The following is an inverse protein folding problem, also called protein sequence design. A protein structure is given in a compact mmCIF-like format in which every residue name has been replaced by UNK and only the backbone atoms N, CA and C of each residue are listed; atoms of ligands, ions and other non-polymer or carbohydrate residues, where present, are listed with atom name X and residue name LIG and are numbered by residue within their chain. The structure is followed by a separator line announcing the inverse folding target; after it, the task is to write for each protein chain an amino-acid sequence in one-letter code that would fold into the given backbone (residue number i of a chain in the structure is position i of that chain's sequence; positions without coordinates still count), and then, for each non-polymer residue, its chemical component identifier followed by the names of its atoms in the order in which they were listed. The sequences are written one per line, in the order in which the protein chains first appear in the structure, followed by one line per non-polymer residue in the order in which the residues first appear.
data_IF_056468211458
#
_entry.id   IF_056468211458
#
_cell.length_a   1.000
_cell.length_b   1.000
_cell.length_c   1.000
_cell.angle_alpha   90.00
_cell.angle_beta   90.00
_cell.angle_gamma   90.00
#
_symmetry.space_group_name_H-M   'P 1'
#
loop_
_entity.id
_entity.type
_entity.pdbx_description
1 polymer ?
#
# COMPACT_ATOMS: atom_id res chain seq x y z
N UNK A 1 -10.22 20.69 -19.40
CA UNK A 1 -10.26 19.78 -18.17
C UNK A 1 -8.79 19.83 -17.54
N UNK A 2 -9.18 20.07 -16.26
CA UNK A 2 -8.16 20.34 -15.21
C UNK A 2 -7.21 19.32 -15.14
N UNK A 3 -6.16 19.57 -14.62
CA UNK A 3 -5.23 18.51 -14.68
C UNK A 3 -5.48 16.89 -13.64
N UNK A 4 -6.28 17.44 -12.63
CA UNK A 4 -7.10 16.47 -11.64
C UNK A 4 -8.11 15.73 -12.70
N UNK A 5 -8.96 16.27 -13.66
CA UNK A 5 -9.63 15.38 -13.97
C UNK A 5 -9.06 14.78 -14.85
N UNK A 6 -8.00 15.20 -15.91
CA UNK A 6 -7.66 14.33 -17.04
C UNK A 6 -7.17 13.08 -16.08
N UNK A 7 -6.07 12.95 -14.85
CA UNK A 7 -5.83 12.25 -14.19
C UNK A 7 -6.67 11.36 -13.67
N UNK A 8 -8.16 11.41 -13.35
CA UNK A 8 -8.77 10.99 -13.09
C UNK A 8 -9.31 9.99 -14.45
N UNK A 9 -9.89 10.46 -15.26
CA UNK A 9 -9.92 9.78 -16.09
C UNK A 9 -9.34 9.16 -17.29
N UNK A 10 -7.55 9.21 -16.84
CA UNK A 10 -6.57 8.22 -16.85
C UNK A 10 -6.85 7.00 -16.64
N UNK A 11 -6.89 6.87 -14.95
CA UNK A 11 -6.58 6.30 -14.12
C UNK A 11 -7.81 5.62 -13.35
N UNK A 12 -8.94 5.98 -13.90
CA UNK A 12 -10.45 5.22 -14.28
C UNK A 12 -10.23 4.09 -15.57
N UNK A 13 -9.74 4.19 -16.37
CA UNK A 13 -9.88 2.79 -17.47
C UNK A 13 -9.14 1.72 -17.13
N UNK A 14 -8.57 1.68 -15.75
CA UNK A 14 -8.20 0.02 -14.98
C UNK A 14 -7.77 0.66 -13.86
N UNK A 15 -9.21 1.24 -13.26
CA UNK A 15 -8.92 0.95 -11.87
C UNK A 15 -8.78 0.45 -10.80
N UNK A 16 -8.88 -0.95 -10.88
CA UNK A 16 -8.42 -2.32 -10.22
C UNK A 16 -6.63 -1.71 -10.03
N UNK A 17 -5.93 -1.24 -11.19
CA UNK A 17 -4.51 -1.34 -11.44
C UNK A 17 -3.99 0.28 -10.44
N UNK A 18 -4.91 1.01 -10.72
CA UNK A 18 -4.93 2.15 -10.03
C UNK A 18 -4.80 2.76 -8.77
N UNK A 19 -5.44 1.55 -7.88
CA UNK A 19 -5.88 1.93 -6.86
C UNK A 19 -5.04 2.71 -5.50
N UNK A 20 -3.68 2.71 -5.89
CA UNK A 20 -2.90 3.30 -4.98
C UNK A 20 -2.81 4.88 -5.73
N UNK A 21 -2.62 4.94 -6.72
CA UNK A 21 -2.79 6.28 -7.09
C UNK A 21 -4.13 6.87 -7.01
N UNK A 22 -4.93 6.22 -7.21
CA UNK A 22 -6.87 6.77 -6.96
C UNK A 22 -6.65 7.23 -5.35
N UNK A 23 -6.19 6.70 -4.24
CA UNK A 23 -6.14 6.67 -3.20
C UNK A 23 -5.61 7.64 -2.98
N UNK A 24 -4.45 8.21 -3.00
CA UNK A 24 -3.74 9.30 -2.60
C UNK A 24 -4.22 10.51 -2.98
N UNK A 25 -4.57 10.62 -4.34
CA UNK A 25 -5.34 11.32 -5.13
C UNK A 25 -6.83 11.63 -4.41
N UNK A 26 -7.47 10.79 -3.84
CA UNK A 26 -8.42 10.87 -2.99
C UNK A 26 -8.49 11.42 -1.22
N UNK A 27 -7.58 10.93 -1.00
CA UNK A 27 -6.49 11.37 0.03
C UNK A 27 -6.17 13.07 0.07
N UNK A 28 -6.10 13.27 -0.63
CA UNK A 28 -5.55 14.46 -1.39
C UNK A 28 -4.12 15.00 -0.26
N UNK A 29 -3.19 13.48 -0.47
CA UNK A 29 -1.67 13.01 -0.08
C UNK A 29 -0.87 13.42 -1.42
N UNK A 30 -1.60 13.08 -3.04
CA UNK A 30 -1.03 13.19 -4.00
C UNK A 30 -0.28 14.77 -4.23
N UNK A 31 0.47 15.00 -4.71
CA UNK A 31 0.74 15.53 -6.02
C UNK A 31 1.20 15.80 -7.30
N UNK A 32 0.25 16.30 -7.66
CA UNK A 32 -0.11 15.50 -9.28
C UNK A 32 1.10 16.22 -10.33
N UNK A 33 2.25 15.98 -10.41
CA UNK A 33 3.24 16.21 -11.57
C UNK A 33 2.70 16.42 -12.81
N UNK A 34 2.13 15.37 -13.73
CA UNK A 34 1.75 15.00 -15.13
C UNK A 34 0.54 14.27 -14.87
N UNK A 35 -0.44 14.68 -16.06
CA UNK A 35 -1.45 13.74 -16.82
C UNK A 35 -1.89 14.56 -18.01
N UNK A 36 -1.99 13.06 -19.05
CA UNK A 36 -2.59 13.33 -19.82
C UNK A 36 -3.34 11.94 -21.02
N UNK A 37 -3.43 11.73 -22.04
CA UNK A 37 -4.27 10.84 -21.93
C UNK A 37 -3.07 9.54 -22.31
N UNK A 38 -2.28 9.80 -22.12
CA UNK A 38 -1.10 8.63 -22.14
C UNK A 38 -0.99 8.14 -20.80
N UNK A 39 -0.78 8.63 -19.68
CA UNK A 39 -0.52 8.02 -18.57
C UNK A 39 -0.66 9.17 -17.14
N UNK A 40 -0.05 9.27 -16.24
CA UNK A 40 -0.03 9.96 -14.73
C UNK A 40 1.20 9.85 -14.02
N UNK A 41 1.55 10.76 -13.66
CA UNK A 41 2.54 11.36 -12.35
C UNK A 41 2.33 12.28 -11.49
N UNK A 42 2.49 11.05 -10.53
CA UNK A 42 2.26 12.15 -9.53
C UNK A 42 3.44 11.33 -7.77
N UNK A 43 3.31 12.42 -6.99
CA UNK A 43 3.94 12.24 -5.81
C UNK A 43 3.45 12.32 -4.55
N UNK A 44 3.69 11.52 -3.98
CA UNK A 44 2.57 10.87 -2.69
C UNK A 44 3.42 11.52 -1.54
N UNK A 45 3.32 12.44 -0.57
CA UNK A 45 3.70 12.33 0.45
C UNK A 45 3.33 11.69 2.25
N UNK A 46 2.46 10.78 1.60
CA UNK A 46 2.24 10.15 3.00
C UNK A 46 3.35 8.56 3.24
N UNK A 47 3.66 8.39 1.51
CA UNK A 47 4.47 7.32 1.34
C UNK A 47 5.94 7.47 0.61
N UNK A 48 6.00 8.94 0.40
CA UNK A 48 7.37 9.51 -0.06
C UNK A 48 7.39 8.74 -1.48
N UNK A 49 6.70 8.64 -1.79
CA UNK A 49 6.88 7.67 -3.57
C UNK A 49 6.40 8.42 -4.72
N UNK A 50 6.81 8.51 -5.97
CA UNK A 50 6.39 8.74 -7.40
C UNK A 50 6.48 7.47 -7.83
N UNK A 51 4.68 7.97 -8.09
CA UNK A 51 3.95 6.70 -8.76
C UNK A 51 3.49 7.45 -9.78
N UNK A 52 4.02 6.63 -11.40
CA UNK A 52 3.47 6.71 -12.62
C UNK A 52 2.97 5.75 -13.40
N UNK A 53 2.06 5.84 -14.30
CA UNK A 53 1.70 5.34 -15.09
C UNK A 53 1.81 5.77 -17.00
N UNK A 54 2.69 5.05 -17.65
CA UNK A 54 3.02 5.54 -19.10
C UNK A 54 2.61 4.68 -19.98
N UNK A 55 1.64 4.89 -20.79
CA UNK A 55 1.38 3.77 -22.04
C UNK A 55 1.96 3.81 -23.21
N UNK A 56 2.97 4.44 -23.33
CA UNK A 56 3.49 4.87 -24.46
C UNK A 56 4.81 5.72 -24.19
N UNK A 57 5.53 6.35 -25.23
CA UNK A 57 7.02 6.62 -25.17
C UNK A 57 7.24 7.82 -24.70
N UNK A 58 5.67 8.35 -25.64
CA UNK A 58 5.61 10.34 -24.99
C UNK A 58 4.91 11.06 -23.94
N UNK A 59 5.05 10.13 -23.71
CA UNK A 59 3.67 10.13 -22.04
C UNK A 59 5.24 9.81 -20.82
N UNK A 60 5.78 9.16 -21.21
CA UNK A 60 6.87 8.71 -20.50
C UNK A 60 8.26 9.86 -20.74
N UNK A 61 8.44 10.19 -21.67
CA UNK A 61 9.04 11.53 -22.02
C UNK A 61 9.06 12.75 -21.21
N UNK A 62 7.52 12.98 -21.62
CA UNK A 62 7.31 14.37 -20.26
C UNK A 62 7.17 13.86 -19.38
N UNK A 63 7.19 12.64 -18.51
CA UNK A 63 7.02 12.48 -16.98
C UNK A 63 9.05 12.51 -16.32
N UNK A 64 9.86 11.87 -17.46
CA UNK A 64 10.48 11.67 -17.11
C UNK A 64 11.83 13.22 -16.56
N UNK A 65 11.44 14.18 -17.18
CA UNK A 65 12.09 15.31 -16.68
C UNK A 65 11.44 15.84 -14.94
N UNK A 66 10.56 15.28 -15.07
CA UNK A 66 9.84 15.76 -13.47
C UNK A 66 10.19 15.09 -12.64
N UNK A 67 11.17 14.03 -12.68
CA UNK A 67 11.29 13.02 -11.47
C UNK A 67 12.50 13.32 -11.29
N UNK A 68 12.98 13.76 -9.24
CA UNK A 68 14.01 14.23 -9.13
C UNK A 68 15.44 13.02 -9.70
N UNK A 69 16.44 13.54 -9.20
CA UNK A 69 17.60 13.17 -9.91
C UNK A 69 17.77 11.81 -9.11
N UNK A 70 17.40 11.82 -7.50
CA UNK A 70 17.53 11.54 -6.69
C UNK A 70 16.36 10.73 -6.54
N UNK A 71 15.58 10.64 -6.68
CA UNK A 71 14.43 9.60 -6.49
C UNK A 71 14.76 8.05 -6.38
N UNK A 72 14.33 7.48 -5.09
CA UNK A 72 14.84 6.54 -3.99
C UNK A 72 13.47 5.40 -3.88
N UNK A 73 12.49 6.33 -4.51
CA UNK A 73 11.38 4.97 -4.47
C UNK A 73 10.32 5.39 -5.56
N UNK A 74 10.42 4.67 -6.71
CA UNK A 74 9.21 4.49 -7.50
C UNK A 74 8.36 3.56 -7.59
N UNK A 75 6.84 3.76 -8.06
CA UNK A 75 5.86 2.81 -8.13
C UNK A 75 5.56 3.04 -9.76
N UNK A 76 5.84 1.73 -10.30
CA UNK A 76 5.89 2.06 -12.17
C UNK A 76 4.59 1.10 -12.19
N UNK A 77 3.80 0.92 -13.24
CA UNK A 77 2.27 0.12 -13.40
C UNK A 77 2.26 -0.64 -14.66
N UNK A 78 3.45 -0.47 -15.26
CA UNK A 78 3.44 -0.43 -16.76
C UNK A 78 5.08 -1.54 -16.24
N UNK A 79 5.70 -2.91 -17.56
CA UNK A 79 6.97 -3.34 -17.14
C UNK A 79 7.70 -2.71 -18.36
N UNK A 80 7.29 -2.12 -19.47
CA UNK A 80 7.94 -1.92 -20.35
C UNK A 80 9.13 -1.20 -20.71
N UNK A 81 9.14 0.30 -19.45
CA UNK A 81 9.57 0.80 -19.18
C UNK A 81 10.58 1.10 -17.82
N UNK A 82 10.73 -0.15 -17.21
CA UNK A 82 11.00 -0.68 -15.92
C UNK A 82 12.53 -0.67 -16.15
N UNK A 83 13.31 -1.43 -17.00
CA UNK A 83 14.38 -0.87 -16.76
C UNK A 83 15.30 -0.13 -17.27
N UNK A 84 14.56 0.69 -18.18
CA UNK A 84 14.91 2.29 -18.35
C UNK A 84 15.07 3.10 -17.10
N UNK A 85 13.86 3.05 -16.15
CA UNK A 85 14.05 3.15 -15.07
C UNK A 85 14.88 3.10 -13.92
N UNK A 86 14.98 1.99 -13.40
CA UNK A 86 15.87 1.43 -13.02
C UNK A 86 17.33 1.54 -13.45
N UNK A 87 17.70 1.81 -14.31
CA UNK A 87 19.06 2.26 -15.11
C UNK A 87 19.00 3.74 -14.80
N UNK A 88 18.18 4.36 -14.79
CA UNK A 88 18.41 6.26 -14.74
C UNK A 88 18.44 6.35 -13.54
N UNK A 89 17.98 5.89 -12.67
CA UNK A 89 17.63 6.41 -11.30
C UNK A 89 19.06 5.63 -10.04
N UNK A 90 19.47 4.48 -10.57
CA UNK A 90 20.27 3.61 -9.98
C UNK A 90 19.40 2.99 -8.69
N UNK A 91 18.18 2.42 -9.20
CA UNK A 91 17.40 1.54 -7.98
C UNK A 91 18.00 0.38 -8.12
N UNK A 92 18.42 0.40 -6.98
CA UNK A 92 19.29 -1.19 -6.71
C UNK A 92 18.26 -2.16 -6.45
N UNK A 93 16.93 -1.91 -5.79
CA UNK A 93 16.24 -2.94 -5.43
C UNK A 93 14.63 -2.86 -5.81
N UNK A 94 14.03 -4.23 -6.56
CA UNK A 94 12.84 -3.88 -7.22
C UNK A 94 12.19 -5.02 -7.15
N UNK A 95 10.69 -4.80 -6.79
CA UNK A 95 9.81 -5.80 -6.21
C UNK A 95 8.74 -5.46 -6.82
N UNK A 96 8.08 -7.04 -7.82
CA UNK A 96 6.95 -7.18 -8.57
C UNK A 96 6.08 -7.54 -7.60
N UNK A 97 5.00 -6.35 -7.90
CA UNK A 97 3.92 -6.84 -7.09
C UNK A 97 2.40 -7.32 -8.00
N UNK A 98 1.33 -8.17 -7.22
CA UNK A 98 0.22 -8.11 -7.94
C UNK A 98 -0.92 -6.88 -6.68
N UNK A 99 -1.73 -6.53 -7.68
CA UNK A 99 -2.57 -5.35 -6.57
C UNK A 99 -4.05 -6.43 -6.22
N UNK A 100 -4.07 -6.44 -5.13
CA UNK A 100 -5.63 -7.57 -4.88
C UNK A 100 -6.48 -6.41 -4.41
N UNK A 101 -7.61 -6.28 -4.48
CA UNK A 101 -8.86 -5.31 -4.29
C UNK A 101 -10.13 -6.22 -3.56
N UNK A 102 -10.50 -5.23 -2.27
CA UNK A 102 -11.97 -5.69 -1.97
C UNK A 102 -12.57 -5.40 -3.19
N UNK A 103 -13.50 -6.04 -3.25
CA UNK A 103 -14.63 -4.63 -4.62
C UNK A 103 -16.05 -5.02 -4.30
N UNK A 104 -16.44 -5.83 -3.68
CA UNK A 104 -17.79 -6.41 -3.15
C UNK A 104 -18.24 -4.59 -2.33
N UNK A 105 -19.55 -4.33 -2.24
CA UNK A 105 -19.75 -3.34 -1.31
C UNK A 105 -20.03 -3.20 0.00
N UNK A 106 -20.35 -4.63 0.73
CA UNK A 106 -20.31 -4.82 1.55
C UNK A 106 -19.36 -5.24 2.45
N UNK A 107 -18.58 -4.80 3.68
CA UNK A 107 -17.39 -5.05 4.38
C UNK A 107 -17.87 -6.79 4.49
N UNK A 108 -16.07 -7.66 4.16
CA UNK A 108 -16.39 -9.16 4.70
C UNK A 108 -16.61 -9.59 5.94
N UNK A 109 -17.00 -10.27 6.57
CA UNK A 109 -17.19 -10.60 8.05
C UNK A 109 -16.06 -11.44 8.44
N UNK A 110 -16.08 -11.26 9.26
CA UNK A 110 -14.74 -11.59 10.09
C UNK A 110 -14.84 -13.13 10.75
N UNK A 111 -13.77 -13.79 10.37
CA UNK A 111 -13.90 -15.18 10.68
C UNK A 111 -13.39 -15.49 12.20
N UNK A 112 -14.30 -16.16 12.90
CA UNK A 112 -14.01 -16.70 14.18
C UNK A 112 -12.61 -17.23 14.66
N UNK A 113 -11.87 -16.60 15.50
CA UNK A 113 -10.46 -17.04 15.80
C UNK A 113 -9.99 -17.53 17.05
N UNK A 114 -11.05 -17.96 17.30
CA UNK A 114 -10.80 -17.84 19.70
C UNK A 114 -10.09 -17.05 20.04
N UNK A 115 -10.09 -15.64 19.32
CA UNK A 115 -9.61 -14.00 19.90
C UNK A 115 -10.24 -12.92 19.80
N UNK A 116 -10.19 -11.73 19.99
CA UNK A 116 -10.30 -10.52 19.72
C UNK A 116 -9.14 -9.75 18.93
N UNK A 117 -10.17 -8.92 18.10
CA UNK A 117 -9.15 -7.88 16.99
C UNK A 117 -9.31 -6.26 18.14
N UNK A 118 -8.51 -6.05 17.72
CA UNK A 118 -8.36 -4.15 18.32
C UNK A 118 -7.46 -3.49 17.76
N UNK A 119 -7.73 -2.20 17.81
CA UNK A 119 -6.59 -0.99 17.31
C UNK A 119 -5.55 -1.00 18.69
N UNK A 120 -4.42 -1.16 17.91
CA UNK A 120 -3.92 -1.39 19.01
C UNK A 120 -3.27 0.19 19.52
N UNK A 121 -2.70 0.96 20.13
CA UNK A 121 -2.35 2.17 20.86
C UNK A 121 -0.55 1.91 20.65
N UNK A 122 0.12 3.33 20.70
CA UNK A 122 0.90 3.62 20.74
C UNK A 122 2.50 2.77 21.31
N UNK A 123 2.06 2.19 22.78
CA UNK A 123 2.56 1.38 23.59
C UNK A 123 3.00 0.19 22.58
N UNK A 124 2.15 -0.39 21.69
CA UNK A 124 2.69 -1.77 20.83
C UNK A 124 3.47 -1.33 20.15
N UNK A 125 4.08 -0.10 19.52
CA UNK A 125 5.19 0.42 18.60
C UNK A 125 6.21 -0.45 18.76
N UNK A 126 7.09 -0.61 20.28
CA UNK A 126 8.17 -1.22 20.14
C UNK A 126 7.93 -2.57 19.63
N UNK A 127 7.01 -3.27 20.84
CA UNK A 127 6.63 -4.97 20.38
C UNK A 127 6.63 -5.32 18.97
N UNK A 128 5.69 -4.23 18.01
CA UNK A 128 5.49 -4.72 16.94
C UNK A 128 7.02 -4.37 15.80
N UNK A 129 7.34 -3.47 16.10
CA UNK A 129 9.00 -2.92 15.03
C UNK A 129 9.84 -4.28 15.84
N UNK A 130 10.06 -5.29 16.82
CA UNK A 130 10.90 -6.40 16.94
C UNK A 130 10.07 -7.16 15.90
N UNK A 131 9.04 -7.88 16.56
CA UNK A 131 8.26 -8.78 16.18
C UNK A 131 7.88 -8.75 14.09
N UNK A 132 7.90 -7.17 13.77
CA UNK A 132 7.44 -7.67 12.00
C UNK A 132 9.04 -7.63 11.21
N UNK A 133 8.63 -8.94 10.33
CA UNK A 133 9.80 -9.93 9.74
C UNK A 133 10.12 -8.72 8.89
N UNK A 134 9.80 -7.31 8.26
CA UNK A 134 10.31 -6.50 7.15
C UNK A 134 10.87 -5.32 8.18
N UNK A 135 11.20 -4.60 9.30
CA UNK A 135 11.25 -3.82 9.54
C UNK A 135 12.68 -3.22 9.36
N UNK A 136 13.57 -3.76 8.79
CA UNK A 136 14.11 -2.37 7.70
C UNK A 136 13.67 -1.73 6.63
N UNK A 137 12.95 -1.82 6.74
CA UNK A 137 11.82 -0.70 5.83
C UNK A 137 11.35 0.42 7.04
N UNK A 138 12.04 1.39 7.39
CA UNK A 138 11.94 2.57 8.60
C UNK A 138 11.60 2.38 9.86
N UNK A 139 12.10 1.47 10.24
CA UNK A 139 12.21 1.37 12.03
C UNK A 139 11.17 1.78 12.68
N UNK A 140 11.20 1.96 14.04
CA UNK A 140 10.18 2.50 15.02
C UNK A 140 9.24 3.75 14.74
N UNK A 141 9.59 4.61 14.00
CA UNK A 141 8.96 5.59 13.65
C UNK A 141 7.89 5.50 13.11
N UNK A 142 8.28 4.85 12.03
CA UNK A 142 7.36 4.47 10.81
C UNK A 142 6.09 3.05 10.95
N UNK A 143 6.63 2.49 11.95
CA UNK A 143 5.51 1.83 13.02
C UNK A 143 4.67 3.07 13.89
N UNK A 144 4.85 3.35 14.50
CA UNK A 144 4.15 4.56 15.16
C UNK A 144 3.38 5.39 14.21
N UNK A 145 3.53 5.76 13.16
CA UNK A 145 2.55 6.11 11.89
C UNK A 145 1.51 5.29 11.80
N UNK A 146 1.97 3.88 11.48
CA UNK A 146 1.43 2.90 10.80
C UNK A 146 0.16 3.01 12.01
N UNK A 147 0.46 2.35 13.42
CA UNK A 147 -0.49 2.57 14.59
C UNK A 147 -1.09 3.88 14.60
N UNK A 148 -0.73 4.94 14.18
CA UNK A 148 -1.33 6.26 14.62
C UNK A 148 -2.04 6.27 13.04
N UNK A 149 -2.14 5.53 11.67
CA UNK A 149 -3.41 5.83 11.14
C UNK A 149 -3.95 4.45 11.18
N UNK A 150 -4.19 3.63 11.91
CA UNK A 150 -5.23 2.69 12.69
C UNK A 150 -4.34 1.37 12.22
N UNK A 151 -3.58 0.52 13.00
CA UNK A 151 -3.15 -0.84 12.96
C UNK A 151 -3.97 -1.85 13.69
N UNK A 152 -4.40 -2.49 13.50
CA UNK A 152 -5.65 -4.21 14.18
C UNK A 152 -3.93 -4.97 14.79
N UNK A 153 -4.50 -5.01 15.96
CA UNK A 153 -4.07 -6.78 16.90
C UNK A 153 -5.33 -7.15 16.97
N UNK A 154 -4.17 -8.70 16.78
CA UNK A 154 -5.12 -10.15 16.78
C UNK A 154 -4.70 -10.38 18.29
N UNK A 155 -5.43 -10.27 19.52
CA UNK A 155 -4.95 -11.00 21.09
C UNK A 155 -5.69 -12.33 20.91
N UNK A 156 -4.75 -13.65 21.62
CA UNK A 156 -5.53 -14.73 21.85
C UNK A 156 -4.80 -14.72 23.87
N UNK A 157 -5.66 -15.26 24.16
CA UNK A 157 -5.62 -15.57 25.68
C UNK A 157 -5.02 -13.79 26.50
N UNK A 158 -5.02 -12.78 25.74
CA UNK A 158 -4.32 -11.26 26.17
C UNK A 158 -3.66 -10.84 25.66
N UNK A 159 -2.66 -11.70 24.93
CA UNK A 159 -1.28 -11.76 24.59
C UNK A 159 -1.38 -11.56 22.64
N UNK A 160 -0.73 -10.30 22.53
CA UNK A 160 -0.78 -9.64 20.77
C UNK A 160 -0.28 -10.93 19.89
N UNK A 161 -0.71 -11.47 19.03
CA UNK A 161 -0.75 -12.95 18.50
C UNK A 161 -0.03 -12.47 17.31
N UNK A 162 -0.70 -11.32 17.05
CA UNK A 162 -0.55 -10.45 14.99
C UNK A 162 -1.07 -9.75 15.02
N UNK A 163 -0.63 -8.83 13.65
CA UNK A 163 -1.59 -7.06 13.69
C UNK A 163 -1.44 -7.66 12.22
N UNK A 164 -1.64 -5.85 11.74
CA UNK A 164 -2.38 -5.36 10.57
C UNK A 164 -2.55 -3.97 10.52
N UNK A 165 -1.62 -3.57 9.46
CA UNK A 165 -1.68 -1.69 9.36
C UNK A 165 -2.02 -1.09 7.96
N UNK A 166 -1.54 -0.37 7.70
CA UNK A 166 -2.05 0.32 6.77
C UNK A 166 -0.50 1.48 6.47
N UNK A 167 0.26 1.02 5.12
CA UNK A 167 1.34 1.60 4.32
C UNK A 167 0.82 3.30 3.97
N UNK A 168 1.95 3.97 3.98
CA UNK A 168 1.61 5.28 3.79
C UNK A 168 0.40 6.02 2.55
N UNK A 169 0.63 5.31 1.80
CA UNK A 169 -0.26 5.11 0.39
C UNK A 169 -1.64 4.92 0.68
N UNK A 170 -1.94 4.11 1.68
CA UNK A 170 -3.23 3.50 2.26
C UNK A 170 -3.23 2.05 1.62
N UNK A 171 -2.42 1.42 0.98
CA UNK A 171 -2.55 -0.20 0.88
C UNK A 171 -2.75 -1.07 2.24
N UNK A 172 -3.64 -2.00 2.25
CA UNK A 172 -2.96 -2.92 3.72
C UNK A 172 -1.88 -3.80 3.63
N UNK A 173 -1.55 -3.96 4.52
CA UNK A 173 0.11 -4.29 4.58
C UNK A 173 0.07 -4.41 6.11
N UNK A 174 1.46 -4.50 6.22
CA UNK A 174 2.34 -4.56 7.62
C UNK A 174 2.05 -5.80 8.44
N UNK A 175 1.50 -6.65 7.71
CA UNK A 175 0.43 -8.17 8.01
C UNK A 175 1.69 -9.13 8.77
N UNK A 176 1.88 -9.08 10.27
CA UNK A 176 2.06 -10.80 10.60
C UNK A 176 1.56 -11.15 11.70
N UNK A 177 1.35 -12.38 11.26
CA UNK A 177 1.21 -13.48 12.54
C UNK A 177 2.49 -14.21 13.23
N UNK A 178 2.71 -13.96 14.74
CA UNK A 178 3.77 -14.38 14.93
C UNK A 178 3.72 -16.14 15.02
N UNK A 179 4.80 -16.62 15.33
CA UNK A 179 5.26 -18.53 14.66
C UNK A 179 3.95 -19.09 15.47
N UNK A 180 3.95 -18.94 16.62
CA UNK A 180 3.42 -19.99 17.81
C UNK A 180 1.63 -19.82 17.63
N UNK A 181 1.12 -18.74 16.54
CA UNK A 181 -0.37 -18.44 16.17
C UNK A 181 -0.55 -18.69 14.94
N UNK A 182 0.20 -18.87 14.34
CA UNK A 182 -0.06 -19.14 12.74
C UNK A 182 -1.07 -20.33 12.77
N UNK A 183 -1.63 -20.73 11.12
CA UNK A 183 -2.57 -21.63 11.02
C UNK A 183 -3.98 -21.89 11.94
N UNK A 184 -4.00 -20.68 12.55
CA UNK A 184 -5.42 -20.97 13.43
C UNK A 184 -6.47 -19.73 12.91
N UNK A 185 -6.24 -18.82 11.50
CA UNK A 185 -7.27 -17.87 11.00
C UNK A 185 -7.20 -16.64 11.40
N UNK A 186 -6.14 -16.14 12.45
CA UNK A 186 -5.39 -15.07 12.39
C UNK A 186 -5.25 -14.08 11.64
N UNK A 187 -4.29 -14.71 10.40
CA UNK A 187 -4.40 -13.53 9.58
C UNK A 187 -5.37 -13.23 8.29
N UNK A 188 -5.91 -14.00 8.38
CA UNK A 188 -7.84 -13.83 8.00
C UNK A 188 -8.14 -13.01 8.38
N UNK A 189 -8.65 -13.09 9.37
CA UNK A 189 -9.13 -12.28 10.39
C UNK A 189 -8.43 -10.89 10.54
N UNK A 190 -7.41 -10.43 10.82
CA UNK A 190 -6.43 -9.37 10.59
C UNK A 190 -6.87 -8.85 9.05
N UNK A 191 -6.70 -9.72 7.99
CA UNK A 191 -6.98 -9.24 6.68
C UNK A 191 -8.60 -8.45 6.01
N UNK A 192 -9.50 -9.24 7.20
CA UNK A 192 -10.63 -8.67 6.66
C UNK A 192 -11.17 -8.08 7.87
N UNK A 193 -10.35 -7.81 8.96
CA UNK A 193 -10.19 -6.52 9.71
C UNK A 193 -10.18 -5.39 9.30
N UNK A 194 -8.70 -5.02 8.67
CA UNK A 194 -8.30 -4.39 7.50
C UNK A 194 -9.25 -3.14 6.28
N UNK A 195 -9.71 -5.14 5.81
CA UNK A 195 -10.61 -4.44 5.08
C UNK A 195 -12.01 -3.91 5.30
N UNK A 196 -12.25 -4.38 6.50
CA UNK A 196 -13.72 -3.69 7.13
C UNK A 196 -13.06 -1.82 7.60
N UNK A 197 -11.86 -2.09 8.33
CA UNK A 197 -11.84 -0.73 8.52
C UNK A 197 -11.40 0.57 7.77
N UNK A 198 -11.03 -0.12 6.78
CA UNK A 198 -10.90 0.48 5.15
C UNK A 198 -12.06 1.19 4.43
N UNK A 199 -12.88 0.24 4.88
CA UNK A 199 -14.58 0.70 3.99
C UNK A 199 -14.89 1.52 5.16
N UNK A 200 -15.23 1.30 6.08
CA UNK A 200 -15.86 2.44 7.52
C UNK A 200 -15.25 3.74 7.18
N UNK A 201 -13.96 3.94 6.76
CA UNK A 201 -12.99 5.18 6.51
C UNK A 201 -13.28 5.85 5.03
N UNK A 202 -13.86 5.13 4.35
CA UNK A 202 -14.38 5.48 2.85
C UNK A 202 -13.24 5.62 1.38
N UNK A 203 -12.22 4.51 2.56
CA UNK A 203 -11.53 4.21 1.59
C UNK A 203 -11.12 2.85 0.69
N UNK A 204 -10.55 2.85 -0.54
CA UNK A 204 -10.10 1.64 -1.09
C UNK A 204 -9.66 0.75 -0.70
N UNK A 205 -10.19 -0.36 -0.31
CA UNK A 205 -9.84 -1.75 0.68
C UNK A 205 -8.83 -2.47 -0.67
N UNK A 206 -7.46 -2.36 -0.66
CA UNK A 206 -6.67 -3.13 -1.41
C UNK A 206 -5.24 -3.29 -0.86
N UNK A 207 -4.39 -4.43 -1.17
CA UNK A 207 -3.09 -4.32 -0.74
C UNK A 207 -1.99 -4.62 -1.68
N UNK A 208 -1.22 -4.87 -1.81
CA UNK A 208 -0.05 -5.27 -2.78
C UNK A 208 0.68 -6.48 -2.12
N UNK A 209 0.97 -7.59 -2.98
CA UNK A 209 1.01 -8.78 -2.52
C UNK A 209 2.57 -9.31 -3.96
N UNK A 210 3.86 -9.70 -3.44
CA UNK A 210 4.45 -9.55 -4.09
C UNK A 210 4.64 -11.27 -4.94
N UNK A 211 4.77 -11.37 -5.87
CA UNK A 211 4.75 -12.38 -6.76
C UNK A 211 5.57 -13.60 -6.24
N UNK A 212 6.25 -13.50 -5.79
CA UNK A 212 6.86 -14.70 -5.31
C UNK A 212 6.74 -15.12 -3.57
N UNK A 213 5.58 -14.30 -3.38
CA UNK A 213 5.40 -14.40 -1.90
C UNK A 213 4.17 -15.73 -2.24
N UNK A 214 4.57 -16.90 -1.78
CA UNK A 214 3.79 -18.30 -1.87
C UNK A 214 2.68 -18.08 -0.54
N UNK A 215 1.93 -19.16 -0.73
CA UNK A 215 0.62 -18.74 -0.29
C UNK A 215 0.80 -19.37 1.11
N UNK A 216 0.90 -18.26 2.19
CA UNK A 216 1.16 -18.62 3.84
C UNK A 216 -0.17 -19.42 3.92
#
# INVERSE_FOLDING_TARGET
MSLNETALACLNRNRLLYLNMLEVLRRGSAELLWAGEGGVLLYDRGSGAYMLTARDRAALDGMLPLLPADCDLLVGHDLWYRDELAGRFGLWKEELCVQAAWTAPEPPEAPAFGGELRLLGEEWAPYVCEHYSKSDIGGLEHIRQAIGAGMLGAFVDGTLAGFAGFHGEGSIGLLEVLPAYRRRGLGEALLRGAVRLALERGQYAFGQVLIDNAPS
#
